data_IF_143650688728
#
_entry.id   IF_143650688728
#
_cell.length_a   1.000
_cell.length_b   1.000
_cell.length_c   1.000
_cell.angle_alpha   90.00
_cell.angle_beta   90.00
_cell.angle_gamma   90.00
#
_symmetry.space_group_name_H-M   'P 1'
#
loop_
_entity.id
_entity.type
_entity.pdbx_description
1 polymer ?
#
# COMPACT_ATOMS: atom_id res chain seq x y z
N UNK A 1 16.36 -0.59 6.38
CA UNK A 1 16.74 -2.25 7.27
C UNK A 1 16.11 -2.30 8.37
N UNK A 2 16.27 -1.61 9.86
CA UNK A 2 15.82 -1.93 10.74
C UNK A 2 14.81 -2.55 10.87
N UNK A 3 13.94 -1.69 10.29
CA UNK A 3 12.34 -1.92 10.59
C UNK A 3 11.98 -3.17 9.81
N UNK A 4 12.49 -3.25 8.67
CA UNK A 4 12.54 -4.83 7.94
C UNK A 4 12.61 -5.66 9.28
N UNK A 5 13.76 -5.61 9.92
CA UNK A 5 14.20 -6.72 10.68
C UNK A 5 13.27 -6.49 11.82
N UNK A 6 12.50 -5.66 12.33
CA UNK A 6 11.77 -5.47 13.65
C UNK A 6 10.25 -6.04 13.17
N UNK A 7 9.91 -5.70 11.60
CA UNK A 7 8.79 -6.35 11.16
C UNK A 7 8.89 -7.72 10.58
N UNK A 8 10.20 -8.27 10.99
CA UNK A 8 10.49 -9.94 10.59
C UNK A 8 10.47 -10.30 9.31
N UNK A 9 10.67 -9.26 8.32
CA UNK A 9 10.90 -9.63 6.93
C UNK A 9 12.73 -9.71 6.33
N UNK A 10 13.09 -9.61 7.49
CA UNK A 10 14.94 -8.89 7.75
C UNK A 10 15.30 -10.18 8.59
N UNK A 11 16.10 -11.35 8.41
CA UNK A 11 16.58 -12.54 9.41
C UNK A 11 17.60 -11.53 10.44
N UNK A 12 17.79 -11.64 11.53
CA UNK A 12 18.58 -10.01 12.49
C UNK A 12 19.49 -10.41 11.80
N UNK A 13 20.81 -9.61 11.15
CA UNK A 13 22.14 -9.49 10.99
C UNK A 13 23.17 -10.58 11.83
N UNK A 14 24.21 -11.21 11.75
CA UNK A 14 25.62 -11.26 12.13
C UNK A 14 25.93 -9.99 12.89
N UNK A 15 26.90 -9.71 13.66
CA UNK A 15 27.47 -8.43 14.27
C UNK A 15 29.24 -9.01 14.12
N UNK A 16 29.75 -7.71 13.82
CA UNK A 16 30.97 -7.57 13.60
C UNK A 16 31.67 -8.04 15.03
N UNK A 17 32.93 -8.18 15.28
CA UNK A 17 33.85 -7.99 17.02
C UNK A 17 33.65 -6.56 17.65
N UNK A 18 33.64 -5.61 16.68
CA UNK A 18 33.14 -4.27 16.90
C UNK A 18 31.96 -3.80 17.03
N UNK A 19 30.75 -4.64 16.96
CA UNK A 19 29.61 -4.88 17.22
C UNK A 19 28.56 -4.14 16.33
N UNK A 20 29.32 -4.01 14.70
CA UNK A 20 28.24 -3.63 13.44
C UNK A 20 27.56 -4.65 13.37
N UNK A 21 26.25 -4.31 11.88
CA UNK A 21 25.22 -5.62 11.61
C UNK A 21 26.15 -5.86 10.50
N UNK A 22 26.80 -7.06 9.93
CA UNK A 22 27.16 -7.31 9.00
C UNK A 22 26.04 -7.88 7.90
N UNK A 23 25.82 -7.46 6.64
CA UNK A 23 25.11 -7.67 5.79
C UNK A 23 25.35 -8.42 4.39
N UNK A 24 25.14 -9.88 4.30
CA UNK A 24 25.02 -10.38 2.90
C UNK A 24 24.72 -9.64 2.05
N UNK A 25 25.30 -10.57 0.85
CA UNK A 25 24.44 -10.23 -0.50
C UNK A 25 23.29 -10.36 -0.70
N UNK A 26 22.65 -11.45 0.07
CA UNK A 26 21.65 -12.17 0.21
C UNK A 26 20.47 -10.83 0.84
N UNK A 27 21.05 -10.15 1.90
CA UNK A 27 20.24 -9.49 2.53
C UNK A 27 20.29 -8.57 1.44
N UNK A 28 20.98 -7.93 0.80
CA UNK A 28 20.21 -7.06 -0.25
C UNK A 28 19.60 -7.48 -1.31
N UNK A 29 19.88 -8.61 -1.63
CA UNK A 29 18.89 -9.01 -2.94
C UNK A 29 17.30 -9.26 -2.20
N UNK A 30 16.81 -9.71 -0.71
CA UNK A 30 15.84 -9.17 -0.06
C UNK A 30 15.49 -8.42 -0.08
N UNK A 31 16.44 -6.96 0.32
CA UNK A 31 15.80 -6.27 0.49
C UNK A 31 14.97 -5.20 -0.64
N UNK A 32 16.05 -5.71 -1.84
CA UNK A 32 15.63 -4.88 -3.36
C UNK A 32 14.53 -5.99 -3.65
N UNK A 33 13.97 -7.06 -3.21
CA UNK A 33 12.75 -7.50 -3.46
C UNK A 33 11.04 -7.26 -3.04
N UNK A 34 11.84 -6.61 -1.22
CA UNK A 34 10.44 -6.15 -0.48
C UNK A 34 10.25 -4.49 -1.13
N UNK A 35 11.50 -3.92 -1.59
CA UNK A 35 11.54 -2.64 -2.09
C UNK A 35 10.26 -2.46 -3.39
N UNK A 36 10.64 -3.60 -4.37
CA UNK A 36 9.94 -3.84 -5.51
C UNK A 36 8.21 -3.94 -5.33
N UNK A 37 7.97 -4.99 -4.26
CA UNK A 37 7.00 -5.28 -4.15
C UNK A 37 6.16 -3.97 -3.28
N UNK A 38 6.75 -3.88 -2.43
CA UNK A 38 6.06 -2.59 -2.15
C UNK A 38 5.71 -1.17 -2.96
N UNK A 39 6.48 -1.28 -4.00
CA UNK A 39 6.45 -0.10 -5.28
C UNK A 39 5.17 -1.03 -6.31
N UNK A 40 4.63 -2.09 -6.16
CA UNK A 40 3.73 -2.92 -6.45
C UNK A 40 2.16 -2.76 -6.05
N UNK A 41 2.55 -1.94 -4.58
CA UNK A 41 1.26 -1.95 -3.35
C UNK A 41 1.07 -3.27 -2.98
N UNK A 42 1.88 -4.22 -2.73
CA UNK A 42 1.87 -4.93 -1.34
C UNK A 42 2.32 -4.59 0.01
N UNK A 43 1.66 -4.99 0.69
CA UNK A 43 1.73 -4.48 2.41
C UNK A 43 2.71 -5.54 2.58
N UNK A 44 3.30 -5.15 3.61
CA UNK A 44 4.40 -5.62 4.15
C UNK A 44 3.76 -7.40 4.95
N UNK A 45 2.96 -7.30 5.26
CA UNK A 45 1.95 -8.99 5.43
C UNK A 45 1.74 -9.41 4.08
N UNK A 46 1.70 -9.45 3.01
CA UNK A 46 1.93 -10.01 2.09
C UNK A 46 3.32 -9.97 1.77
N UNK A 47 4.02 -8.87 1.52
CA UNK A 47 5.40 -9.48 1.25
C UNK A 47 6.47 -10.50 2.30
N UNK A 48 6.05 -10.57 3.79
CA UNK A 48 6.35 -11.63 4.26
C UNK A 48 5.95 -13.29 3.85
N UNK A 49 4.58 -13.23 3.30
CA UNK A 49 4.16 -14.29 2.77
C UNK A 49 5.17 -14.77 1.78
N UNK A 50 5.20 -13.51 0.51
CA UNK A 50 5.70 -14.14 -1.03
C UNK A 50 7.37 -14.28 -0.20
N UNK A 51 8.13 -13.95 0.80
CA UNK A 51 9.28 -13.89 0.88
C UNK A 51 9.42 -15.68 1.73
N UNK A 52 7.91 -16.13 2.48
CA UNK A 52 8.42 -17.32 2.50
C UNK A 52 8.08 -18.57 1.87
N UNK A 53 7.32 -18.21 0.66
CA UNK A 53 6.99 -19.06 -0.44
C UNK A 53 8.25 -19.11 -1.34
N UNK A 54 9.36 -17.89 -1.17
CA UNK A 54 10.49 -18.33 -1.97
C UNK A 54 11.82 -19.68 -1.20
N UNK A 55 11.47 -19.47 0.18
CA UNK A 55 11.90 -20.71 0.65
C UNK A 55 11.16 -21.84 1.31
N UNK A 56 10.20 -21.86 1.01
CA UNK A 56 9.25 -23.13 0.78
C UNK A 56 9.91 -23.94 0.12
N UNK A 57 9.58 -25.52 0.69
CA UNK A 57 9.99 -26.63 -0.40
C UNK A 57 8.30 -27.02 -1.07
N UNK A 58 7.44 -26.62 -0.28
CA UNK A 58 6.17 -26.91 -1.04
C UNK A 58 5.64 -25.88 -1.82
N UNK A 59 5.96 -24.56 -1.62
CA UNK A 59 5.71 -23.32 -2.38
C UNK A 59 5.78 -23.48 -3.86
N UNK A 60 4.41 -22.67 -4.99
CA UNK A 60 4.80 -23.21 -6.14
C UNK A 60 4.32 -21.92 -7.03
N UNK A 61 4.90 -21.66 -8.39
CA UNK A 61 4.40 -20.72 -8.97
C UNK A 61 2.89 -20.56 -9.07
N UNK A 62 2.16 -20.94 -8.65
CA UNK A 62 0.66 -21.43 -8.80
C UNK A 62 0.52 -20.18 -7.59
N UNK A 63 0.84 -20.65 -6.39
CA UNK A 63 0.33 -19.69 -4.80
C UNK A 63 1.31 -18.46 -5.37
N UNK A 64 2.31 -18.42 -5.80
CA UNK A 64 2.79 -16.85 -6.22
C UNK A 64 1.63 -16.14 -7.28
N UNK A 65 1.16 -16.60 -8.43
CA UNK A 65 0.45 -16.17 -9.09
C UNK A 65 -0.60 -15.74 -8.67
N UNK A 66 -1.50 -16.38 -7.64
CA UNK A 66 -2.81 -16.35 -6.85
C UNK A 66 -2.33 -15.03 -6.07
N UNK A 67 -1.38 -14.79 -5.37
CA UNK A 67 -1.62 -13.51 -4.87
C UNK A 67 -1.00 -12.53 -5.40
N UNK A 68 -0.23 -12.09 -6.87
CA UNK A 68 -0.83 -11.33 -7.89
C UNK A 68 -1.88 -10.99 -8.44
N UNK A 69 -2.59 -11.89 -8.76
CA UNK A 69 -4.35 -12.09 -9.44
C UNK A 69 -5.09 -11.31 -7.57
N UNK A 70 -4.84 -11.66 -6.79
CA UNK A 70 -5.64 -11.21 -5.70
C UNK A 70 -4.97 -9.49 -5.68
N UNK A 71 -4.24 -9.11 -5.65
CA UNK A 71 -3.41 -7.59 -5.74
C UNK A 71 -3.79 -7.25 -6.80
N UNK A 72 -3.90 -7.55 -7.67
CA UNK A 72 -4.72 -6.69 -9.42
C UNK A 72 -6.10 -6.45 -8.89
N UNK A 73 -7.22 -7.84 -8.60
CA UNK A 73 -8.45 -7.23 -8.10
C UNK A 73 -8.16 -6.14 -7.32
N UNK A 74 -7.65 -6.07 -5.92
CA UNK A 74 -7.61 -4.66 -4.91
C UNK A 74 -7.34 -3.45 -5.45
N UNK A 75 -6.05 -3.55 -6.34
CA UNK A 75 -5.73 -2.46 -7.14
C UNK A 75 -7.15 -1.79 -8.26
N UNK A 76 -7.79 -3.32 -8.83
CA UNK A 76 -9.14 -2.55 -9.33
C UNK A 76 -9.96 -1.46 -8.53
N UNK A 77 -10.39 -2.51 -7.67
CA UNK A 77 -11.40 -1.60 -6.81
C UNK A 77 -11.18 -0.34 -5.88
N UNK A 78 -9.89 -1.07 -6.00
CA UNK A 78 -9.45 1.04 -5.46
C UNK A 78 -9.38 2.06 -6.48
N UNK A 79 -9.04 1.66 -7.70
CA UNK A 79 -9.39 2.46 -8.60
C UNK A 79 -10.60 2.56 -9.34
N UNK A 80 -11.54 1.70 -9.41
CA UNK A 80 -12.93 2.42 -8.95
C UNK A 80 -13.61 2.93 -8.39
N UNK A 81 -12.82 2.54 -6.55
CA UNK A 81 -13.34 3.99 -5.82
C UNK A 81 -12.77 5.27 -5.98
N UNK A 82 -11.84 5.25 -6.29
CA UNK A 82 -10.99 6.43 -6.64
C UNK A 82 -11.35 7.28 -7.75
N UNK A 83 -12.39 7.13 -8.61
CA UNK A 83 -12.63 7.10 -9.91
C UNK A 83 -14.34 7.69 -9.09
N UNK A 84 -15.00 7.11 -8.72
CA UNK A 84 -15.94 7.91 -7.97
C UNK A 84 -15.58 9.04 -6.98
N UNK A 85 -14.76 9.21 -6.29
CA UNK A 85 -14.59 10.16 -5.50
C UNK A 85 -13.91 10.88 -6.40
N UNK A 86 -13.15 11.17 -7.13
CA UNK A 86 -12.97 12.13 -7.72
C UNK A 86 -14.38 12.64 -8.98
N UNK A 87 -14.82 11.89 -9.35
CA UNK A 87 -16.33 12.29 -9.82
C UNK A 87 -17.07 13.26 -8.78
N UNK A 88 -17.47 12.34 -7.67
CA UNK A 88 -17.70 13.47 -6.64
C UNK A 88 -17.20 14.85 -6.46
N UNK A 89 -15.74 14.87 -5.85
CA UNK A 89 -15.05 15.93 -5.86
C UNK A 89 -15.73 17.12 -6.94
N UNK A 90 -15.36 16.34 -8.68
CA UNK A 90 -15.57 17.09 -10.01
C UNK A 90 -16.89 17.82 -9.79
N UNK A 91 -17.81 17.32 -9.38
CA UNK A 91 -18.98 18.09 -9.25
C UNK A 91 -19.57 19.52 -8.14
N UNK A 92 -18.73 19.08 -6.95
CA UNK A 92 -18.39 19.75 -5.90
C UNK A 92 -17.98 21.68 -6.59
N UNK A 93 -16.92 20.78 -6.97
CA UNK A 93 -15.52 21.84 -8.05
C UNK A 93 -16.59 22.62 -9.22
N UNK A 94 -16.99 21.70 -10.18
CA UNK A 94 -18.02 22.54 -10.89
C UNK A 94 -19.42 23.62 -10.73
N UNK A 95 -19.61 23.44 -8.84
CA UNK A 95 -20.83 24.28 -8.54
C UNK A 95 -20.06 25.41 -7.94
N UNK A 96 -18.54 25.25 -7.97
CA UNK A 96 -17.78 26.45 -7.06
C UNK A 96 -17.23 27.33 -7.81
N UNK A 97 -18.20 28.59 -8.27
CA UNK A 97 -17.09 29.70 -8.90
C UNK A 97 -16.06 30.13 -8.50
N UNK A 98 -15.52 29.54 -7.27
CA UNK A 98 -13.90 30.01 -6.34
C UNK A 98 -14.00 31.73 -5.81
N UNK A 99 -15.25 32.50 -6.28
CA UNK A 99 -15.14 33.85 -5.68
C UNK A 99 -16.18 34.06 -4.38
N UNK A 100 -15.94 35.22 -3.87
CA UNK A 100 -16.86 34.99 -2.58
C UNK A 100 -16.33 34.84 -1.67
N UNK A 101 -17.04 34.65 -0.17
CA UNK A 101 -16.99 34.52 1.13
C UNK A 101 -16.56 32.76 1.12
N UNK A 102 -15.91 32.59 2.26
CA UNK A 102 -16.10 31.18 2.46
C UNK A 102 -17.04 30.30 3.04
N UNK A 103 -18.49 31.73 3.92
CA UNK A 103 -19.33 30.68 4.25
C UNK A 103 -20.19 30.58 3.12
N UNK A 104 -20.18 31.33 2.03
CA UNK A 104 -20.70 31.03 0.75
C UNK A 104 -20.43 29.96 0.00
N UNK A 105 -19.17 29.19 0.42
CA UNK A 105 -18.86 28.17 -0.78
C UNK A 105 -19.75 26.56 -0.86
N UNK A 106 -19.83 26.38 -2.08
CA UNK A 106 -21.29 25.41 -2.09
C UNK A 106 -20.14 23.55 -2.04
N UNK A 107 -19.40 23.70 -1.54
CA UNK A 107 -18.53 22.71 -1.78
C UNK A 107 -18.53 22.63 0.20
N UNK A 108 -18.09 23.82 0.60
CA UNK A 108 -18.21 23.07 2.47
C UNK A 108 -19.71 23.02 2.76
N UNK A 109 -20.16 24.00 2.08
CA UNK A 109 -22.07 23.44 2.15
C UNK A 109 -22.48 21.90 2.03
N UNK A 110 -22.24 21.54 0.69
CA UNK A 110 -22.18 19.88 0.75
C UNK A 110 -21.52 19.21 1.09
N UNK A 111 -20.10 19.56 1.93
CA UNK A 111 -19.66 18.55 3.18
C UNK A 111 -20.35 18.76 4.44
N UNK A 112 -20.61 19.78 4.92
CA UNK A 112 -21.72 20.08 6.34
C UNK A 112 -22.65 19.70 6.18
N UNK A 113 -23.35 19.62 5.16
CA UNK A 113 -24.60 18.71 5.23
C UNK A 113 -24.58 17.43 4.92
N UNK A 114 -25.13 16.82 6.68
CA UNK A 114 -25.21 15.45 7.08
C UNK A 114 -26.39 15.39 6.06
N UNK A 115 -26.02 14.25 4.51
CA UNK A 115 -27.08 13.64 4.34
C UNK A 115 -27.16 12.29 4.53
N UNK A 116 -28.06 12.15 5.71
CA UNK A 116 -28.59 10.71 5.80
C UNK A 116 -28.44 9.79 5.13
N UNK A 117 -27.80 9.32 5.20
CA UNK A 117 -27.94 7.84 3.98
C UNK A 117 -29.20 6.94 4.18
N UNK A 118 -30.05 6.91 4.02
CA UNK A 118 -30.74 6.02 4.07
C UNK A 118 -30.62 4.89 3.77
N UNK A 119 -30.91 4.07 5.11
CA UNK A 119 -30.87 2.63 5.42
C UNK A 119 -32.35 1.58 5.17
#
# INVERSE_FOLDING_TARGET
>A
MRYYERRGLLPKPPRSASGYRLFSSESVRRIRFIKRAQELGFPLKEIKELLALQVSVDGTSADVRERAEAKIAGIEEKIKTLRAMKKALGRLTSACCGQGSVSECPILESLSSEREVCL
#
